data_IF_049900682050
#
_entry.id   IF_049900682050
#
_cell.length_a   1.000
_cell.length_b   1.000
_cell.length_c   1.000
_cell.angle_alpha   90.00
_cell.angle_beta   90.00
_cell.angle_gamma   90.00
#
_symmetry.space_group_name_H-M   'P 1'
#
loop_
_entity.id
_entity.type
_entity.pdbx_description
1 polymer ?
#
# COMPACT_ATOMS: atom_id res chain seq x y z
N UNK A 1 19.13 -24.55 -18.66
CA UNK A 1 18.22 -23.61 -18.08
C UNK A 1 18.26 -23.12 -16.66
N UNK A 2 18.67 -22.17 -15.99
CA UNK A 2 18.80 -22.23 -14.57
C UNK A 2 17.61 -22.28 -14.25
N UNK A 3 17.93 -22.68 -13.28
CA UNK A 3 16.73 -23.16 -11.73
C UNK A 3 16.55 -21.47 -11.17
N UNK A 4 15.44 -21.15 -11.34
CA UNK A 4 14.77 -20.40 -10.13
C UNK A 4 14.66 -20.72 -9.01
N UNK A 5 15.78 -19.75 -8.40
CA UNK A 5 15.97 -19.80 -6.54
C UNK A 5 14.68 -19.39 -6.50
N UNK A 6 13.98 -20.26 -5.31
CA UNK A 6 12.40 -19.45 -4.39
C UNK A 6 12.29 -18.11 -4.77
N UNK A 7 11.38 -17.42 -4.80
CA UNK A 7 10.77 -16.29 -5.16
C UNK A 7 10.36 -15.69 -3.52
N UNK A 8 9.93 -16.10 -2.93
CA UNK A 8 9.79 -15.74 -1.42
C UNK A 8 9.20 -17.32 -0.78
N UNK A 9 9.43 -17.82 0.68
CA UNK A 9 8.85 -18.90 1.42
C UNK A 9 9.01 -17.83 2.85
N UNK A 10 8.51 -16.99 3.76
CA UNK A 10 9.07 -16.11 4.46
C UNK A 10 8.82 -16.11 5.42
N UNK A 11 10.19 -16.27 6.20
CA UNK A 11 9.86 -15.93 7.70
C UNK A 11 11.14 -14.32 7.85
N UNK A 12 10.86 -13.51 7.88
CA UNK A 12 11.55 -11.88 7.96
C UNK A 12 10.24 -10.82 7.77
N UNK A 13 10.43 -9.99 8.45
CA UNK A 13 9.15 -9.04 8.23
C UNK A 13 8.76 -8.27 6.91
N UNK A 14 7.62 -9.15 5.73
CA UNK A 14 6.87 -8.50 5.04
C UNK A 14 5.89 -8.45 5.18
N UNK A 15 5.63 -6.84 4.33
CA UNK A 15 4.07 -6.04 4.27
C UNK A 15 3.41 -7.24 4.14
N UNK A 16 2.33 -7.66 4.67
CA UNK A 16 0.90 -8.64 4.42
C UNK A 16 -0.04 -7.75 3.81
N UNK A 17 -0.10 -7.01 4.75
CA UNK A 17 -1.21 -6.12 4.43
C UNK A 17 -1.01 -4.40 5.22
N UNK A 18 -1.93 -3.38 4.45
CA UNK A 18 -1.93 -2.05 4.59
C UNK A 18 -3.69 -2.30 5.18
N UNK A 19 -3.97 -1.27 5.88
CA UNK A 19 -5.61 -0.95 6.01
C UNK A 19 -5.49 0.35 6.31
N UNK A 20 -6.52 1.13 6.49
CA UNK A 20 -7.11 2.60 6.85
C UNK A 20 -7.94 2.20 7.73
N UNK A 21 -6.69 2.89 8.76
CA UNK A 21 -8.12 3.01 9.98
C UNK A 21 -8.90 4.49 10.15
N UNK A 22 -10.13 4.32 9.72
CA UNK A 22 -11.05 5.51 9.77
C UNK A 22 -11.21 6.34 10.84
N UNK A 23 -10.93 5.52 12.00
CA UNK A 23 -11.27 6.57 13.61
C UNK A 23 -9.93 7.50 13.80
N UNK A 24 -8.74 7.51 13.16
CA UNK A 24 -7.22 8.34 12.96
C UNK A 24 -7.43 9.19 11.47
N UNK A 25 -8.70 9.53 10.97
CA UNK A 25 -8.07 10.44 9.89
C UNK A 25 -9.32 11.67 10.77
N UNK A 26 -8.72 12.64 10.52
CA UNK A 26 -8.77 14.40 11.27
C UNK A 26 -9.73 14.43 10.41
N UNK A 27 -9.87 14.92 9.11
CA UNK A 27 -10.22 15.23 7.83
C UNK A 27 -10.19 14.56 6.46
N UNK A 28 -11.59 14.26 6.26
CA UNK A 28 -11.39 13.66 4.97
C UNK A 28 -11.63 14.34 3.79
N UNK A 29 -11.46 15.71 4.02
CA UNK A 29 -11.27 16.71 2.61
C UNK A 29 -9.77 16.99 2.29
N UNK A 30 -9.30 17.01 3.22
CA UNK A 30 -8.10 16.98 3.03
C UNK A 30 -6.88 16.03 2.36
N UNK A 31 -5.93 16.41 1.51
CA UNK A 31 -4.64 14.97 0.86
C UNK A 31 -4.14 14.32 2.21
N UNK A 32 -3.81 13.19 2.24
CA UNK A 32 -3.76 12.13 1.18
C UNK A 32 -5.22 11.80 1.12
N UNK A 33 -6.30 12.07 2.19
CA UNK A 33 -7.64 11.38 2.88
C UNK A 33 -8.90 11.82 1.13
N UNK A 34 -8.68 13.15 0.66
CA UNK A 34 -9.27 13.55 -0.67
C UNK A 34 -9.16 12.99 -2.00
N UNK A 35 -7.48 11.98 -1.75
CA UNK A 35 -7.29 11.11 -3.41
C UNK A 35 -8.89 10.31 -3.48
N UNK A 36 -8.72 9.79 -5.15
CA UNK A 36 -9.44 8.73 -5.54
C UNK A 36 -9.88 7.01 -4.35
N UNK A 37 -8.27 7.08 -4.29
CA UNK A 37 -8.36 5.45 -3.46
C UNK A 37 -8.61 5.53 -2.01
N UNK A 38 -9.07 6.72 -1.73
CA UNK A 38 -9.81 6.31 -0.28
C UNK A 38 -11.16 7.25 0.12
N UNK A 39 -11.80 7.47 -1.21
CA UNK A 39 -13.38 7.91 -1.34
C UNK A 39 -14.09 7.16 -0.79
N UNK A 40 -14.19 5.94 -0.55
CA UNK A 40 -15.03 5.08 0.28
C UNK A 40 -14.76 5.09 1.88
N UNK A 41 -13.50 5.51 2.23
CA UNK A 41 -13.57 5.82 3.83
C UNK A 41 -12.45 4.51 4.02
N UNK A 42 -12.48 3.54 3.49
CA UNK A 42 -12.44 2.26 3.48
C UNK A 42 -11.44 1.98 2.55
N UNK A 43 -10.18 1.22 3.47
CA UNK A 43 -9.29 0.84 2.44
C UNK A 43 -8.68 -0.53 3.17
N UNK A 44 -8.11 -1.55 2.52
CA UNK A 44 -7.69 -2.60 2.74
C UNK A 44 -7.02 -3.47 1.66
N UNK A 45 -5.82 -3.41 1.39
CA UNK A 45 -4.60 -4.29 0.72
C UNK A 45 -4.04 -5.40 0.97
N UNK A 46 -3.97 -6.58 0.37
CA UNK A 46 -3.58 -8.03 1.07
C UNK A 46 -2.28 -8.28 0.11
N UNK A 47 -1.31 -7.96 0.79
CA UNK A 47 0.31 -8.40 -0.19
C UNK A 47 -0.10 -10.25 -0.19
N UNK A 48 -0.87 -10.47 -1.77
CA UNK A 48 -0.66 -12.20 -2.19
C UNK A 48 0.80 -12.72 -2.85
N UNK A 49 1.43 -11.84 -3.11
CA UNK A 49 2.70 -11.73 -4.18
C UNK A 49 4.10 -10.93 -3.63
N UNK A 50 5.12 -11.31 -3.81
CA UNK A 50 6.32 -10.82 -3.45
C UNK A 50 6.75 -9.42 -4.31
N UNK A 51 5.76 -9.56 -5.76
CA UNK A 51 6.26 -8.33 -6.20
C UNK A 51 4.38 -7.71 -6.72
N UNK A 52 4.48 -6.84 -6.68
CA UNK A 52 2.96 -5.98 -6.68
C UNK A 52 2.81 -4.98 -7.38
N UNK A 53 1.83 -4.63 -8.52
CA UNK A 53 1.99 -3.96 -9.42
C UNK A 53 0.68 -3.44 -8.77
N UNK A 54 1.26 -1.65 -8.83
CA UNK A 54 -0.16 -0.73 -8.56
C UNK A 54 -0.42 0.12 -9.77
N UNK A 55 -1.65 -0.12 -10.23
CA UNK A 55 -2.05 0.54 -11.87
C UNK A 55 -3.26 1.24 -11.36
N UNK A 56 -3.04 2.59 -12.56
CA UNK A 56 -4.14 3.61 -12.23
C UNK A 56 -3.96 4.80 -13.01
N UNK A 57 -5.02 5.96 -13.07
CA UNK A 57 -4.65 6.50 -14.18
C UNK A 57 -3.96 7.66 -13.02
N UNK A 58 -3.72 8.70 -13.50
CA UNK A 58 -2.83 9.74 -12.68
C UNK A 58 -3.55 10.81 -11.70
N UNK A 59 -3.13 11.00 -10.68
CA UNK A 59 -3.83 11.27 -9.68
C UNK A 59 -4.71 10.92 -8.52
N UNK A 60 -4.84 9.56 -9.03
CA UNK A 60 -5.53 8.46 -8.33
C UNK A 60 -5.17 8.28 -6.75
N UNK A 61 -3.43 8.54 -6.29
CA UNK A 61 -3.17 8.20 -5.20
C UNK A 61 -2.06 7.23 -4.59
N UNK A 62 -1.66 6.92 -6.12
CA UNK A 62 -1.01 5.16 -6.04
C UNK A 62 0.66 5.68 -5.48
N UNK A 63 1.47 6.70 -6.16
CA UNK A 63 2.36 7.26 -5.34
C UNK A 63 2.08 8.00 -3.84
N UNK A 64 1.66 8.27 -3.43
CA UNK A 64 1.00 8.80 -2.15
C UNK A 64 0.80 7.55 -0.98
N UNK A 65 -0.24 6.12 -2.19
CA UNK A 65 0.21 5.25 -1.14
C UNK A 65 1.46 4.32 -1.18
N UNK A 66 2.44 4.58 -2.18
CA UNK A 66 4.03 3.75 -2.29
C UNK A 66 4.63 4.40 -1.03
N UNK A 67 4.28 5.75 -0.81
CA UNK A 67 5.11 7.05 0.08
C UNK A 67 4.50 6.37 1.43
N UNK A 68 3.15 6.19 1.44
CA UNK A 68 3.00 6.14 2.74
C UNK A 68 3.70 4.26 3.43
N UNK A 69 3.46 3.66 2.37
CA UNK A 69 3.96 2.12 2.61
C UNK A 69 5.60 2.40 3.13
N UNK A 70 6.63 3.39 2.34
CA UNK A 70 7.46 3.59 2.85
C UNK A 70 8.16 3.75 4.35
N UNK A 71 6.72 5.08 4.72
CA UNK A 71 7.35 5.75 5.90
C UNK A 71 6.60 4.84 6.88
N UNK A 72 5.41 3.83 6.88
CA UNK A 72 5.36 3.53 7.82
C UNK A 72 6.04 2.16 7.95
N UNK A 73 6.81 1.69 7.14
CA UNK A 73 7.63 0.82 7.12
C UNK A 73 9.24 0.80 7.50
N UNK A 74 9.42 2.66 8.02
CA UNK A 74 10.84 2.70 8.58
C UNK A 74 11.62 3.61 7.27
N UNK A 75 11.01 3.79 6.35
CA UNK A 75 12.13 4.23 4.97
C UNK A 75 11.60 5.95 4.47
N UNK A 76 11.14 6.56 5.78
CA UNK A 76 11.01 8.21 5.83
C UNK A 76 12.31 8.79 5.91
#
# INVERSE_FOLDING_TARGET
MAARKQLTRLKAPYLKRILLEPSRVADWDGYPWSLPIFRDREFEFEFTSAITIIVGENGTGKSTLLEAIGALAGYD
#
